data_IF_065924449844
#
_entry.id   IF_065924449844
#
_cell.length_a   1.000
_cell.length_b   1.000
_cell.length_c   1.000
_cell.angle_alpha   90.00
_cell.angle_beta   90.00
_cell.angle_gamma   90.00
#
_symmetry.space_group_name_H-M   'P 1'
#
loop_
_entity.id
_entity.type
_entity.pdbx_description
1 polymer ?
#
# COMPACT_ATOMS: atom_id res chain seq x y z
N UNK A 1 -1.15 -37.39 -1.66
CA UNK A 1 -1.15 -35.99 -0.32
C UNK A 1 -1.07 -34.85 -1.28
N UNK A 2 -2.88 -34.07 -1.70
CA UNK A 2 -2.58 -32.94 -2.42
C UNK A 2 -1.83 -32.24 -1.93
N UNK A 3 -1.30 -31.11 -2.25
CA UNK A 3 -0.35 -30.38 -1.95
C UNK A 3 -1.58 -28.97 -2.10
N UNK A 4 -2.62 -28.11 -0.98
CA UNK A 4 -3.87 -26.97 -1.40
C UNK A 4 -2.35 -26.05 -1.54
N UNK A 5 -2.69 -25.32 -3.02
CA UNK A 5 -1.97 -24.39 -3.12
C UNK A 5 -3.01 -23.01 -2.47
N UNK A 6 -2.53 -22.74 -1.19
CA UNK A 6 -3.34 -21.73 -1.22
C UNK A 6 -3.41 -20.37 -1.73
N UNK A 7 -4.13 -20.42 -2.57
CA UNK A 7 -3.61 -18.81 -3.30
C UNK A 7 -3.79 -17.58 -2.15
N UNK A 8 -3.01 -17.20 -2.10
CA UNK A 8 -2.60 -16.08 -1.23
C UNK A 8 -2.92 -14.99 -1.30
N UNK A 9 -3.52 -14.43 -2.65
CA UNK A 9 -3.87 -13.01 -3.30
C UNK A 9 -4.50 -12.21 -2.27
N UNK A 10 -3.67 -11.09 -2.19
CA UNK A 10 -4.60 -9.96 -1.13
C UNK A 10 -5.62 -9.43 -2.09
N UNK A 11 -6.87 -9.36 -0.98
CA UNK A 11 -8.10 -8.57 -1.79
C UNK A 11 -7.99 -6.74 -1.47
N UNK A 12 -8.27 -6.06 -2.34
CA UNK A 12 -8.78 -4.40 -2.38
C UNK A 12 -10.38 -5.02 -2.13
N UNK A 13 -10.89 -4.87 -1.34
CA UNK A 13 -11.98 -4.91 -1.12
C UNK A 13 -12.95 -3.40 -0.57
N UNK A 14 -14.47 -3.11 -0.53
CA UNK A 14 -14.50 -2.24 -0.20
C UNK A 14 -14.50 -1.58 1.35
N UNK A 15 -13.60 -2.47 2.08
CA UNK A 15 -13.33 -2.54 3.42
C UNK A 15 -12.08 -1.92 3.23
N UNK A 16 -11.33 -2.26 2.82
CA UNK A 16 -9.57 -1.15 2.26
C UNK A 16 -9.88 -0.13 2.08
N UNK A 17 -11.27 0.50 1.43
CA UNK A 17 -11.29 1.70 0.98
C UNK A 17 -12.42 2.44 2.11
N UNK A 18 -13.30 1.66 2.90
CA UNK A 18 -13.72 2.05 3.86
C UNK A 18 -12.86 2.43 4.74
N UNK A 19 -11.92 1.40 5.40
CA UNK A 19 -10.56 1.76 6.27
C UNK A 19 -9.87 3.13 6.30
N UNK A 20 -9.94 4.18 5.46
CA UNK A 20 -9.03 5.13 4.88
C UNK A 20 -8.70 5.88 5.75
N UNK A 21 -9.51 6.11 6.61
CA UNK A 21 -9.75 7.13 7.76
C UNK A 21 -8.46 6.71 8.69
N UNK A 22 -8.45 5.55 9.06
CA UNK A 22 -7.56 4.30 9.99
C UNK A 22 -6.10 4.88 9.21
N UNK A 23 -5.97 4.85 7.65
CA UNK A 23 -4.40 5.01 7.23
C UNK A 23 -3.78 6.27 7.30
N UNK A 24 -2.48 6.11 7.55
CA UNK A 24 -1.27 7.23 7.46
C UNK A 24 -0.48 6.73 6.84
N UNK A 25 0.03 7.76 5.83
CA UNK A 25 0.97 7.76 4.87
C UNK A 25 2.02 8.05 5.77
N UNK A 26 3.29 7.36 5.90
CA UNK A 26 4.48 7.27 6.82
C UNK A 26 5.78 7.14 5.37
N UNK A 27 6.54 8.41 5.44
CA UNK A 27 7.32 8.66 4.19
C UNK A 27 8.95 8.43 4.61
N UNK A 28 9.71 7.57 4.88
CA UNK A 28 11.22 7.28 5.67
C UNK A 28 12.16 8.05 4.21
N UNK A 29 12.58 9.18 4.01
CA UNK A 29 13.30 9.54 3.28
C UNK A 29 14.81 9.14 3.08
N UNK A 30 15.08 8.56 4.41
CA UNK A 30 16.64 8.22 4.10
C UNK A 30 16.39 6.72 3.38
N UNK A 31 15.95 5.84 3.58
CA UNK A 31 15.44 4.65 3.31
C UNK A 31 14.47 4.41 1.75
N UNK A 32 14.23 6.06 0.93
CA UNK A 32 13.03 5.81 -0.19
C UNK A 32 12.13 5.02 0.26
N UNK A 33 11.25 5.06 1.38
CA UNK A 33 10.36 3.93 1.35
C UNK A 33 9.22 4.98 1.59
N UNK A 34 7.79 4.19 1.12
CA UNK A 34 6.63 4.98 1.39
C UNK A 34 5.93 3.90 1.85
N UNK A 35 5.47 3.93 3.26
CA UNK A 35 4.02 2.89 4.10
C UNK A 35 3.14 3.40 3.92
N UNK A 36 1.50 2.75 3.72
CA UNK A 36 0.50 3.08 4.39
C UNK A 36 -0.26 2.46 4.98
N UNK A 37 -0.18 2.47 6.13
CA UNK A 37 -0.31 1.69 7.61
C UNK A 37 -1.42 2.26 8.16
N UNK A 38 -1.98 1.08 9.35
CA UNK A 38 -3.00 1.83 10.21
C UNK A 38 -2.33 2.94 11.09
N UNK A 39 -2.94 3.54 11.98
CA UNK A 39 -2.54 4.23 12.55
C UNK A 39 -2.59 3.82 14.25
N UNK A 40 -3.25 2.44 14.34
CA UNK A 40 -3.11 1.41 15.37
C UNK A 40 -2.24 0.10 14.52
N UNK A 41 -2.01 -0.77 15.49
CA UNK A 41 -0.77 -1.89 14.96
C UNK A 41 -1.81 -2.59 14.74
N UNK A 42 -1.91 -3.36 13.89
CA UNK A 42 -2.91 -4.80 13.20
C UNK A 42 -1.82 -6.17 13.25
N UNK A 43 -2.33 -7.09 13.43
CA UNK A 43 -1.61 -8.29 12.84
C UNK A 43 -1.55 -8.25 11.24
N UNK A 44 -0.92 -8.32 10.16
CA UNK A 44 -0.60 -7.98 8.95
C UNK A 44 0.62 -9.59 8.93
N UNK A 45 0.88 -10.05 7.61
CA UNK A 45 1.67 -10.71 6.63
C UNK A 45 1.74 -10.29 5.75
N UNK A 46 2.87 -10.07 5.47
CA UNK A 46 3.32 -9.09 3.47
C UNK A 46 3.46 -9.95 2.53
N UNK A 47 2.65 -9.52 1.59
CA UNK A 47 3.36 -10.50 -0.03
C UNK A 47 4.39 -9.67 -0.67
N UNK A 48 5.15 -9.96 -0.95
CA UNK A 48 5.81 -9.62 -1.66
C UNK A 48 5.61 -9.64 -3.77
N UNK A 49 5.17 -8.36 -3.73
CA UNK A 49 5.02 -7.88 -5.27
C UNK A 49 6.56 -7.34 -5.93
N UNK A 50 6.88 -8.27 -6.81
CA UNK A 50 7.77 -7.96 -7.48
C UNK A 50 9.15 -6.96 -6.60
N UNK A 51 9.84 -7.33 -5.80
CA UNK A 51 10.39 -6.44 -5.10
C UNK A 51 10.73 -5.19 -4.74
N UNK A 52 9.58 -4.50 -5.28
CA UNK A 52 9.21 -3.01 -4.77
C UNK A 52 8.21 -3.02 -4.15
N UNK A 53 7.30 -3.84 -3.99
CA UNK A 53 6.02 -3.12 -3.41
C UNK A 53 5.18 -4.76 -2.58
N UNK A 54 5.66 -4.18 -1.31
CA UNK A 54 5.00 -5.12 0.07
C UNK A 54 3.49 -5.25 0.10
N UNK A 55 1.99 -5.53 0.05
CA UNK A 55 1.29 -5.81 0.34
C UNK A 55 1.07 -6.38 1.48
N UNK A 56 0.37 -5.55 2.56
CA UNK A 56 0.68 -5.76 3.90
C UNK A 56 -1.04 -6.48 3.88
N UNK A 57 -1.40 -7.44 4.59
CA UNK A 57 -2.74 -8.03 4.55
C UNK A 57 -3.19 -8.67 5.67
N UNK A 58 -4.67 -8.54 6.23
CA UNK A 58 -4.50 -9.84 7.96
C UNK A 58 -5.28 -11.33 7.38
N UNK A 59 -4.29 -12.04 8.18
CA UNK A 59 -4.22 -13.35 7.45
C UNK A 59 -5.68 -14.08 7.17
N UNK A 60 -6.83 -13.96 7.70
CA UNK A 60 -7.73 -14.75 7.98
C UNK A 60 -9.16 -14.10 7.25
N UNK A 61 -9.40 -12.83 6.65
CA UNK A 61 -10.00 -12.09 6.20
C UNK A 61 -9.50 -11.92 4.46
N UNK A 62 -8.28 -12.03 4.61
CA UNK A 62 -7.25 -11.31 3.74
C UNK A 62 -7.14 -10.34 2.87
N UNK A 63 -8.02 -9.30 4.35
CA UNK A 63 -7.91 -7.99 3.48
C UNK A 63 -6.72 -6.96 3.85
N UNK A 64 -6.52 -5.98 3.02
CA UNK A 64 -5.47 -5.48 2.77
C UNK A 64 -5.43 -4.42 3.79
N UNK A 65 -4.38 -4.55 4.76
CA UNK A 65 -4.34 -3.31 5.89
C UNK A 65 -3.20 -2.01 5.85
N UNK A 66 -2.37 -2.77 4.89
CA UNK A 66 -1.09 -1.59 4.48
C UNK A 66 -0.85 -1.76 3.52
N UNK A 67 0.47 -0.76 3.43
CA UNK A 67 1.52 -1.19 1.77
C UNK A 67 3.02 -0.64 2.25
N UNK A 68 3.72 -1.17 1.50
CA UNK A 68 4.85 -0.83 1.28
C UNK A 68 5.60 -0.30 0.37
N UNK A 69 6.15 0.48 -0.17
CA UNK A 69 6.91 1.01 -1.18
C UNK A 69 8.01 1.04 -0.87
N UNK A 70 9.18 0.10 -1.77
CA UNK A 70 10.92 0.57 -1.86
C UNK A 70 10.90 1.33 -2.65
N UNK A 71 12.01 2.06 -3.06
CA UNK A 71 12.63 2.62 -3.88
C UNK A 71 11.72 4.13 -4.45
N UNK A 72 10.67 4.54 -3.62
CA UNK A 72 9.43 5.38 -3.94
C UNK A 72 10.04 6.66 -4.70
N UNK A 73 10.47 7.57 -4.26
CA UNK A 73 10.40 8.91 -4.88
C UNK A 73 12.12 8.41 -5.90
N UNK A 74 12.78 7.71 -6.05
CA UNK A 74 13.99 7.20 -6.79
C UNK A 74 13.37 6.53 -7.92
N UNK A 75 12.46 5.51 -7.63
CA UNK A 75 11.89 4.35 -8.54
C UNK A 75 10.34 4.58 -9.29
N UNK A 76 10.09 4.37 -8.47
CA UNK A 76 8.64 3.94 -8.51
C UNK A 76 7.65 5.38 -9.04
N UNK A 77 7.68 6.66 -8.03
CA UNK A 77 7.08 7.71 -8.65
C UNK A 77 7.90 8.32 -10.23
N UNK A 78 8.73 7.57 -10.52
CA UNK A 78 9.42 8.18 -11.74
C UNK A 78 8.85 7.04 -12.93
N UNK A 79 8.16 6.15 -12.27
CA UNK A 79 7.80 5.03 -13.67
C UNK A 79 5.82 5.37 -13.30
N UNK A 80 5.71 6.04 -12.66
CA UNK A 80 4.47 6.03 -12.55
C UNK A 80 3.99 8.01 -12.12
N UNK A 81 4.19 8.73 -13.87
CA UNK A 81 4.09 10.03 -12.88
C UNK A 81 2.41 10.52 -12.72
N UNK A 82 1.76 9.66 -13.09
CA UNK A 82 -0.23 9.54 -12.45
C UNK A 82 0.12 9.76 -10.82
N UNK A 83 1.01 8.85 -10.53
CA UNK A 83 1.05 9.08 -9.02
C UNK A 83 1.63 10.40 -8.31
N UNK A 84 3.03 10.98 -9.56
CA UNK A 84 3.89 12.20 -9.29
C UNK A 84 3.09 13.08 -8.53
N UNK A 85 2.28 13.27 -9.07
CA UNK A 85 1.34 14.75 -9.03
C UNK A 85 0.74 14.71 -7.83
N UNK A 86 0.02 13.94 -7.67
CA UNK A 86 -0.79 13.93 -6.33
C UNK A 86 0.44 13.24 -4.85
N UNK A 87 1.47 12.71 -5.10
CA UNK A 87 2.81 13.11 -4.23
C UNK A 87 3.31 13.64 -3.90
N UNK A 88 3.16 15.01 -4.79
CA UNK A 88 3.94 16.17 -4.49
C UNK A 88 3.19 17.26 -3.54
N UNK A 89 2.00 17.01 -3.57
CA UNK A 89 1.15 17.83 -2.73
C UNK A 89 1.07 17.03 -1.44
N UNK A 90 0.95 15.56 -1.19
CA UNK A 90 0.54 14.99 -0.04
C UNK A 90 1.84 14.84 0.74
N UNK A 91 3.33 14.95 -0.10
CA UNK A 91 4.60 14.56 0.69
C UNK A 91 4.54 15.74 1.83
N UNK A 92 4.96 16.86 2.16
CA UNK A 92 5.05 17.88 3.04
C UNK A 92 4.12 17.32 4.26
N UNK A 93 2.71 16.54 4.12
CA UNK A 93 2.17 15.97 5.21
C UNK A 93 1.93 14.60 6.08
N UNK A 94 3.32 14.04 4.82
CA UNK A 94 3.63 12.87 5.37
C UNK A 94 4.38 13.23 6.62
N UNK A 95 4.14 11.32 7.68
CA UNK A 95 4.72 12.34 8.97
C UNK A 95 4.49 12.86 10.03
N UNK A 96 3.28 14.00 10.02
CA UNK A 96 2.75 14.71 10.50
C UNK A 96 1.75 14.23 11.45
N UNK A 97 1.73 14.77 12.63
CA UNK A 97 0.39 14.59 13.02
C UNK A 97 -0.46 15.54 12.52
N UNK A 98 -1.96 14.31 12.41
CA UNK A 98 -2.67 15.19 11.76
C UNK A 98 -3.78 16.80 12.55
N UNK A 99 -3.55 17.90 12.35
CA UNK A 99 -3.54 18.80 13.29
C UNK A 99 -4.78 19.90 12.40
N UNK A 100 -4.39 19.61 11.19
CA UNK A 100 -5.57 20.39 10.44
C UNK A 100 -6.18 19.74 9.45
N UNK A 101 -7.59 19.59 9.17
CA UNK A 101 -9.13 19.15 8.47
C UNK A 101 -8.04 19.32 7.18
N UNK A 102 -7.64 20.18 6.68
CA UNK A 102 -7.17 20.19 5.06
C UNK A 102 -6.26 19.43 4.99
N UNK A 103 -5.03 19.27 6.04
CA UNK A 103 -4.07 18.12 5.54
C UNK A 103 -4.87 16.75 5.55
N UNK A 104 -5.99 16.40 6.76
CA UNK A 104 -6.66 14.86 6.30
C UNK A 104 -7.18 14.69 4.90
N UNK A 105 -7.75 15.98 4.56
CA UNK A 105 -8.41 15.80 3.27
C UNK A 105 -7.15 15.65 2.41
N UNK A 106 -6.02 15.97 1.87
CA UNK A 106 -5.07 15.91 1.31
C UNK A 106 -4.18 14.52 1.34
N UNK A 107 -4.01 14.23 2.62
CA UNK A 107 -3.76 12.86 2.90
C UNK A 107 -4.75 11.48 2.34
N UNK A 108 -5.84 11.53 2.70
CA UNK A 108 -7.26 10.67 2.47
C UNK A 108 -6.97 10.94 0.73
N UNK A 109 -6.65 11.67 -0.06
CA UNK A 109 -7.09 11.56 -1.12
C UNK A 109 -5.91 11.46 -1.80
N UNK A 110 -4.86 11.28 -1.27
CA UNK A 110 -3.57 10.85 -1.73
C UNK A 110 -3.62 9.11 -1.64
N UNK A 111 -4.29 8.82 -0.52
CA UNK A 111 -4.12 7.13 -0.42
C UNK A 111 -5.33 6.39 -1.18
N UNK A 112 -6.31 7.07 -1.41
CA UNK A 112 -7.21 6.69 -1.78
C UNK A 112 -6.83 6.80 -3.63
N UNK A 113 -6.03 7.90 -4.16
CA UNK A 113 -5.45 7.71 -5.89
C UNK A 113 -4.79 6.58 -5.52
N UNK A 114 -3.14 6.53 -4.72
CA UNK A 114 -2.84 5.49 -4.23
C UNK A 114 -3.34 3.78 -4.93
N UNK A 115 -4.01 3.83 -3.62
CA UNK A 115 -5.24 2.35 -3.87
C UNK A 115 -5.20 1.80 -5.08
N UNK A 116 -6.98 3.33 -5.54
CA UNK A 116 -7.29 2.76 -6.77
C UNK A 116 -6.06 2.64 -7.97
N UNK A 117 -4.95 3.12 -7.93
CA UNK A 117 -3.85 3.45 -8.70
C UNK A 117 -3.19 1.26 -8.52
N UNK A 118 -3.11 1.49 -7.14
CA UNK A 118 -2.76 -0.17 -6.88
C UNK A 118 -3.52 -1.46 -6.91
N UNK A 119 -4.73 -1.18 -7.08
CA UNK A 119 -5.43 -1.80 -7.40
C UNK A 119 -5.31 -2.76 -8.92
N UNK A 120 -5.72 -1.55 -9.49
CA UNK A 120 -5.87 -1.70 -11.29
C UNK A 120 -4.78 -2.64 -11.44
N UNK A 121 -3.34 -1.66 -11.23
CA UNK A 121 -2.03 -2.13 -11.61
C UNK A 121 -1.79 -3.78 -11.24
N UNK A 122 -2.49 -3.73 -9.97
CA UNK A 122 -2.12 -5.38 -9.66
C UNK A 122 -2.69 -6.42 -10.52
N UNK A 123 -4.56 -6.22 -10.70
CA UNK A 123 -5.43 -6.83 -11.51
C UNK A 123 -4.22 -6.86 -12.89
N UNK A 124 -4.08 -5.49 -13.46
CA UNK A 124 -3.22 -5.84 -14.98
C UNK A 124 -2.21 -6.54 -14.72
N UNK A 125 -1.23 -6.74 -13.96
CA UNK A 125 -0.16 -7.00 -14.42
C UNK A 125 -0.31 -8.10 -12.99
N UNK A 126 -0.42 -9.45 -12.89
CA UNK A 126 -0.74 -10.34 -12.17
C UNK A 126 0.31 -10.96 -12.10
N UNK A 127 1.19 -10.88 -11.38
CA UNK A 127 2.58 -11.83 -10.90
C UNK A 127 1.77 -13.78 -10.46
N UNK A 128 2.84 -13.51 -11.26
CA UNK A 128 2.84 -15.80 -11.81
C UNK A 128 3.96 -15.97 -10.31
N UNK A 129 3.65 -16.33 -9.23
CA UNK A 129 4.81 -16.93 -8.41
C UNK A 129 4.44 -18.17 -7.63
N UNK A 130 4.49 -19.33 -8.45
CA UNK A 130 4.74 -20.31 -7.09
C UNK A 130 5.65 -20.24 -6.04
N UNK A 131 4.98 -20.60 -4.80
CA UNK A 131 5.74 -20.89 -3.88
C UNK A 131 6.13 -21.93 -3.70
N UNK A 132 7.96 -22.12 -3.55
CA UNK A 132 8.05 -23.02 -2.97
C UNK A 132 8.53 -23.65 -1.67
N UNK A 133 8.10 -23.67 -0.37
CA UNK A 133 8.48 -23.29 0.43
C UNK A 133 9.15 -24.89 0.64
N UNK A 134 10.36 -24.67 0.91
CA UNK A 134 11.49 -25.82 1.34
C UNK A 134 11.40 -26.48 2.43
#
# INVERSE_FOLDING_TARGET
MGKTIIEVTPKFTENTVGNLEKLIPVYNADEDVLCIKPKESVPAVSYDWGGEIWIRFEPESKEVVGIEIENFESVFIKKHPEVAKVWKAAKPFCNQKKTRVKEDSICESFIKILLSFLDEFLKNNPQQTSFSIG
#
